data_IF_067827958291
#
_entry.id   IF_067827958291
#
_cell.length_a   1.000
_cell.length_b   1.000
_cell.length_c   1.000
_cell.angle_alpha   90.00
_cell.angle_beta   90.00
_cell.angle_gamma   90.00
#
_symmetry.space_group_name_H-M   'P 1'
#
loop_
_entity.id
_entity.type
_entity.pdbx_description
1 polymer ?
#
# COMPACT_ATOMS: atom_id res chain seq x y z
N UNK A 1 -7.83 9.44 10.61
CA UNK A 1 -6.68 9.04 10.23
C UNK A 1 -5.84 9.56 9.14
N UNK A 2 -4.11 9.89 9.06
CA UNK A 2 -3.37 10.59 8.35
C UNK A 2 -2.51 9.36 7.41
N UNK A 3 -2.73 9.40 6.01
CA UNK A 3 -1.49 8.73 4.93
C UNK A 3 -0.94 9.55 4.52
N UNK A 4 0.51 9.08 4.82
CA UNK A 4 1.48 10.02 3.82
C UNK A 4 1.47 8.70 3.28
N UNK A 5 1.30 8.97 1.42
CA UNK A 5 1.28 8.29 0.37
C UNK A 5 2.60 8.36 -0.72
N UNK A 6 3.95 8.15 -0.44
CA UNK A 6 4.92 8.59 -1.04
C UNK A 6 5.35 7.51 -2.02
N UNK A 7 5.89 8.14 -3.17
CA UNK A 7 6.20 7.35 -3.87
C UNK A 7 7.63 6.30 -3.59
N UNK A 8 8.12 6.34 -2.50
CA UNK A 8 9.34 5.25 -2.06
C UNK A 8 8.51 4.96 -0.61
N UNK A 9 7.75 5.28 0.32
CA UNK A 9 7.38 4.53 1.42
C UNK A 9 5.84 5.20 1.76
N UNK A 10 5.36 4.60 2.23
CA UNK A 10 3.46 5.11 2.80
C UNK A 10 4.01 4.99 4.60
N UNK A 11 2.95 5.94 4.85
CA UNK A 11 2.98 5.82 6.44
C UNK A 11 1.52 6.25 6.71
N UNK A 12 1.16 5.22 7.37
CA UNK A 12 -0.01 5.83 8.49
C UNK A 12 0.22 6.25 9.57
N UNK A 13 -0.79 7.72 9.64
CA UNK A 13 -0.75 7.93 11.34
C UNK A 13 -2.16 8.15 12.23
N UNK A 14 -2.08 7.26 13.21
CA UNK A 14 -3.54 7.25 13.72
C UNK A 14 -3.48 8.39 14.92
N UNK A 15 -4.78 9.13 15.20
CA UNK A 15 -4.69 10.19 16.16
C UNK A 15 -4.69 9.27 17.30
N UNK A 16 -3.81 9.72 18.39
CA UNK A 16 -4.18 9.40 19.68
C UNK A 16 -2.37 7.94 19.69
N UNK A 17 -2.39 7.33 18.81
CA UNK A 17 -1.56 6.26 18.55
C UNK A 17 -0.36 6.49 17.90
N UNK A 18 -0.10 7.76 17.04
CA UNK A 18 1.24 7.71 16.62
C UNK A 18 1.40 7.36 15.31
N UNK A 19 2.67 7.04 14.49
CA UNK A 19 2.76 6.36 13.43
C UNK A 19 2.34 5.00 13.64
N UNK A 20 1.45 4.18 13.04
CA UNK A 20 0.97 2.88 13.27
C UNK A 20 1.66 1.71 12.13
N UNK A 21 2.44 2.38 10.94
CA UNK A 21 2.69 1.80 9.72
C UNK A 21 3.23 2.62 9.30
N UNK A 22 4.73 2.05 8.59
CA UNK A 22 5.97 2.41 7.63
C UNK A 22 6.00 1.70 6.69
N UNK A 23 5.80 1.67 5.73
CA UNK A 23 6.00 0.09 4.17
C UNK A 23 6.50 0.89 3.10
N UNK A 24 7.38 -0.18 2.61
CA UNK A 24 7.62 0.73 1.30
C UNK A 24 5.87 0.68 0.41
N UNK A 25 6.14 1.70 -0.44
CA UNK A 25 5.26 1.68 -1.61
C UNK A 25 5.23 1.19 -3.06
N UNK A 26 5.49 -0.29 -2.10
CA UNK A 26 4.97 -1.21 -3.49
C UNK A 26 4.52 -2.43 -3.23
N UNK A 27 3.72 -2.84 -4.03
CA UNK A 27 2.79 -3.66 -4.68
C UNK A 27 3.60 -5.19 -5.42
N UNK A 28 3.44 -5.95 -5.26
CA UNK A 28 3.86 -7.52 -6.00
C UNK A 28 1.88 -8.17 -6.31
N UNK A 29 2.11 -8.14 -7.71
CA UNK A 29 0.36 -8.75 -8.44
C UNK A 29 0.52 -9.47 -9.05
N UNK A 30 -0.46 -10.53 -9.02
CA UNK A 30 -0.42 -11.63 -10.00
C UNK A 30 -1.08 -11.17 -10.78
N UNK A 31 -0.56 -11.46 -12.17
CA UNK A 31 -1.16 -10.65 -13.24
C UNK A 31 -2.41 -11.71 -13.75
N UNK A 32 -2.24 -12.77 -13.68
CA UNK A 32 -3.77 -13.73 -13.76
C UNK A 32 -5.07 -13.62 -13.07
N UNK A 33 -4.86 -13.67 -11.41
CA UNK A 33 -5.84 -13.00 -10.91
C UNK A 33 -6.15 -11.87 -10.62
N UNK A 34 -5.60 -10.89 -10.27
CA UNK A 34 -5.42 -9.06 -10.72
C UNK A 34 -5.56 -9.11 -9.01
N UNK A 35 -4.68 -9.58 -8.61
CA UNK A 35 -4.65 -9.05 -7.15
C UNK A 35 -3.67 -9.35 -5.95
N UNK A 36 -3.06 -8.36 -5.36
CA UNK A 36 -2.03 -7.98 -4.81
C UNK A 36 -1.47 -9.53 -3.68
N UNK A 37 -0.69 -10.14 -4.21
CA UNK A 37 -0.01 -10.96 -3.52
C UNK A 37 0.74 -10.79 -1.83
N UNK A 38 1.41 -9.57 -2.04
CA UNK A 38 2.01 -9.09 -1.09
C UNK A 38 2.04 -7.39 -1.33
N UNK A 39 2.24 -6.26 -0.14
CA UNK A 39 2.25 -5.36 -0.14
C UNK A 39 3.34 -4.59 0.97
N UNK A 40 4.06 -3.25 0.64
CA UNK A 40 4.81 -3.06 1.52
C UNK A 40 6.38 -3.82 1.36
N UNK A 41 6.98 -3.87 2.50
CA UNK A 41 8.72 -4.86 2.64
C UNK A 41 8.04 -6.55 1.93
N UNK A 42 7.45 -7.19 2.04
CA UNK A 42 7.19 -8.18 1.53
C UNK A 42 7.20 -8.17 0.12
N UNK A 43 6.29 -7.03 -0.72
CA UNK A 43 6.36 -7.08 -2.19
C UNK A 43 7.80 -6.58 -2.97
N UNK A 44 8.44 -5.55 -1.81
CA UNK A 44 9.58 -5.05 -2.04
C UNK A 44 10.95 -5.91 -1.96
N UNK A 45 10.60 -7.00 -1.28
CA UNK A 45 11.95 -7.68 -1.46
C UNK A 45 11.63 -8.80 -2.85
N UNK A 46 10.32 -8.71 -3.64
CA UNK A 46 9.94 -9.33 -4.73
C UNK A 46 10.55 -8.71 -6.08
N UNK A 47 10.99 -7.19 -6.06
CA UNK A 47 11.43 -6.46 -7.29
C UNK A 47 13.13 -6.92 -7.42
N UNK A 48 12.37 -7.15 -8.93
CA UNK A 48 13.51 -7.76 -9.70
C UNK A 48 13.91 -9.07 -9.72
N UNK A 49 12.76 -9.95 -9.02
CA UNK A 49 12.84 -11.46 -8.32
C UNK A 49 11.66 -12.28 -8.80
N UNK A 50 10.38 -11.45 -9.51
CA UNK A 50 8.97 -12.37 -9.26
C UNK A 50 9.48 -13.11 -10.49
N UNK A 51 8.66 -14.47 -10.83
CA UNK A 51 8.25 -15.05 -11.97
C UNK A 51 7.15 -14.65 -13.11
N UNK A 52 7.53 -14.89 -13.73
CA UNK A 52 7.05 -14.26 -15.24
C UNK A 52 5.80 -13.34 -14.81
N UNK A 53 4.33 -14.32 -14.30
CA UNK A 53 3.18 -13.84 -14.15
C UNK A 53 3.03 -12.60 -12.91
N UNK A 54 4.32 -12.84 -12.10
CA UNK A 54 4.10 -12.05 -10.90
C UNK A 54 4.69 -10.35 -11.42
N UNK A 55 4.32 -9.52 -10.83
CA UNK A 55 5.45 -7.97 -11.21
C UNK A 55 5.27 -7.47 -9.70
N UNK A 56 6.22 -6.71 -9.23
CA UNK A 56 6.53 -6.21 -7.88
C UNK A 56 6.91 -5.04 -8.71
N UNK A 57 5.53 -3.87 -7.93
CA UNK A 57 5.69 -2.32 -8.81
C UNK A 57 5.12 -1.21 -7.82
N UNK A 58 6.14 -0.11 -8.19
CA UNK A 58 5.34 1.32 -7.17
C UNK A 58 4.38 1.62 -8.19
N UNK A 59 3.09 2.30 -7.42
CA UNK A 59 2.29 2.84 -8.00
C UNK A 59 2.49 4.21 -7.82
N UNK A 60 3.50 4.64 -7.44
CA UNK A 60 3.58 6.04 -7.29
C UNK A 60 4.77 6.06 -7.61
N UNK A 61 4.62 7.73 -9.00
CA UNK A 61 5.95 8.18 -9.10
C UNK A 61 5.87 9.65 -9.27
N UNK A 62 6.96 10.34 -9.29
CA UNK A 62 7.19 11.95 -9.35
C UNK A 62 5.99 12.62 -8.82
N UNK A 63 5.61 12.35 -7.60
CA UNK A 63 4.58 12.52 -6.37
C UNK A 63 3.02 12.71 -7.15
N UNK A 64 2.66 11.60 -7.79
CA UNK A 64 1.39 11.66 -8.55
C UNK A 64 1.17 9.84 -8.45
N UNK A 65 -0.22 9.51 -8.52
CA UNK A 65 -0.57 7.65 -9.00
C UNK A 65 -0.26 7.86 -10.22
N UNK A 66 0.71 6.93 -10.79
CA UNK A 66 0.64 6.49 -12.12
C UNK A 66 0.06 5.43 -12.10
N UNK A 67 -0.65 4.51 -11.07
CA UNK A 67 -1.48 2.92 -11.55
C UNK A 67 -2.58 3.38 -10.40
N UNK A 68 -3.84 3.66 -10.75
CA UNK A 68 -5.09 3.96 -9.81
C UNK A 68 -5.13 2.68 -8.96
N UNK A 69 -5.54 1.44 -10.06
CA UNK A 69 -5.98 -0.33 -9.17
C UNK A 69 -4.59 -0.60 -8.33
N UNK A 70 -3.20 -0.33 -8.72
CA UNK A 70 -2.16 -0.75 -7.74
C UNK A 70 -2.57 0.13 -6.15
N UNK A 71 -2.36 1.07 -6.51
CA UNK A 71 -2.50 2.05 -5.16
C UNK A 71 -3.92 2.21 -4.73
N UNK A 72 -5.11 1.39 -5.21
CA UNK A 72 -5.84 0.91 -4.42
C UNK A 72 -5.80 -0.26 -3.21
N UNK A 73 -5.21 -1.19 -4.28
CA UNK A 73 -5.16 -2.44 -3.34
C UNK A 73 -4.27 -1.97 -2.55
N UNK A 74 -2.91 -1.72 -2.79
CA UNK A 74 -2.06 -1.07 -1.44
C UNK A 74 -2.44 -0.07 -0.48
N UNK A 75 -3.58 0.55 -0.89
CA UNK A 75 -4.17 1.36 0.26
C UNK A 75 -4.85 0.75 1.00
N UNK A 76 -6.09 -0.58 0.42
CA UNK A 76 -6.82 -1.29 1.03
C UNK A 76 -5.97 -2.09 1.88
N UNK A 77 -5.12 -2.80 1.75
CA UNK A 77 -4.38 -3.73 2.38
C UNK A 77 -3.85 -2.77 3.66
N UNK A 78 -2.93 -1.67 3.66
CA UNK A 78 -2.40 -0.94 4.60
C UNK A 78 -3.69 -0.74 5.53
N UNK A 79 -4.88 0.05 4.99
CA UNK A 79 -6.49 0.56 6.05
C UNK A 79 -6.75 -0.85 6.58
N UNK A 80 -6.65 -2.15 6.17
CA UNK A 80 -7.14 -2.91 6.58
C UNK A 80 -5.78 -3.63 7.69
N UNK A 81 -5.05 -3.78 7.79
CA UNK A 81 -3.57 -4.26 8.62
C UNK A 81 -3.88 -3.13 9.57
N UNK A 82 -4.54 -1.91 9.48
CA UNK A 82 -4.01 -0.71 10.42
C UNK A 82 -5.66 -1.02 11.73
N UNK A 83 -6.42 -1.54 11.21
CA UNK A 83 -7.67 -1.78 11.41
C UNK A 83 -8.06 -3.43 12.28
N UNK A 84 -7.18 -3.91 12.10
CA UNK A 84 -7.11 -5.55 13.14
C UNK A 84 -8.15 -5.86 12.43
N UNK A 85 -8.76 -6.04 11.28
CA UNK A 85 -9.93 -6.72 10.67
C UNK A 85 -11.44 -6.69 11.56
N UNK A 86 -10.99 -5.65 12.30
CA UNK A 86 -12.52 -5.40 13.19
C UNK A 86 -13.31 -4.34 12.11
N UNK A 87 -14.47 -4.56 12.13
CA UNK A 87 -15.59 -3.49 11.35
C UNK A 87 -15.01 -1.88 11.38
N UNK A 88 -14.93 -1.30 10.26
CA UNK A 88 -14.57 -0.13 10.41
C UNK A 88 -15.73 0.95 10.81
N UNK A 89 -15.59 1.21 11.53
CA UNK A 89 -15.88 2.76 11.85
C UNK A 89 -15.42 3.74 11.33
N UNK A 90 -16.30 3.84 9.50
CA UNK A 90 -15.25 4.58 8.56
C UNK A 90 -14.99 5.68 9.16
N UNK A 91 -13.49 5.57 9.19
CA UNK A 91 -12.69 6.80 9.80
C UNK A 91 -12.56 7.92 9.04
N UNK A 92 -12.70 9.38 9.34
CA UNK A 92 -12.36 10.10 8.21
C UNK A 92 -10.30 9.97 7.96
N UNK A 93 -10.48 9.77 6.89
CA UNK A 93 -9.03 9.60 6.31
C UNK A 93 -8.34 10.96 5.62
N UNK A 94 -7.09 11.38 5.60
CA UNK A 94 -7.00 12.32 4.74
C UNK A 94 -5.28 12.02 4.06
N UNK A 95 -5.58 11.83 2.77
CA UNK A 95 -4.22 11.40 2.06
C UNK A 95 -3.41 12.74 1.80
N UNK A 96 -2.13 12.62 2.29
CA UNK A 96 -1.03 13.42 1.39
C UNK A 96 -0.12 13.00 0.13
N UNK A 97 -0.10 13.21 -0.62
CA UNK A 97 0.88 12.72 -1.88
C UNK A 97 2.40 13.50 -2.25
#
# INVERSE_FOLDING_TARGET
MGIDLGTANTLVYVSGKGIVLQEPSVVAIDHNEKIALAVGEDAKRMLGRTPGNITAVRPLRDGVIADFDTAELMLKSFIQRVNEGKPLLLPRIVIGI
#
